data_IF_538821905657
#
_entry.id   IF_538821905657
#
_cell.length_a   1.000
_cell.length_b   1.000
_cell.length_c   1.000
_cell.angle_alpha   90.00
_cell.angle_beta   90.00
_cell.angle_gamma   90.00
#
_symmetry.space_group_name_H-M   'P 1'
#
loop_
_entity.id
_entity.type
_entity.pdbx_description
1 polymer ?
#
# COMPACT_ATOMS: atom_id res chain seq x y z
N UNK A 1 -9.51 44.54 -29.08
CA UNK A 1 -8.19 43.91 -28.81
C UNK A 1 -7.66 43.23 -27.02
N UNK A 2 -8.07 41.87 -27.25
CA UNK A 2 -7.71 41.05 -25.66
C UNK A 2 -6.43 40.76 -25.49
N UNK A 3 -6.14 41.15 -24.59
CA UNK A 3 -4.56 40.24 -24.25
C UNK A 3 -4.95 39.15 -23.46
N UNK A 4 -3.96 38.47 -24.28
CA UNK A 4 -4.16 36.52 -23.90
C UNK A 4 -3.27 36.63 -22.39
N UNK A 5 -4.09 36.44 -21.74
CA UNK A 5 -3.11 35.88 -20.51
C UNK A 5 -2.47 34.53 -20.22
N UNK A 6 -0.83 34.41 -20.60
CA UNK A 6 -0.25 33.36 -20.86
C UNK A 6 0.19 32.77 -19.13
N UNK A 7 -0.99 31.57 -18.66
CA UNK A 7 -0.72 30.84 -17.41
C UNK A 7 0.89 30.05 -17.58
N UNK A 8 1.56 30.29 -16.77
CA UNK A 8 2.93 29.78 -16.79
C UNK A 8 2.50 28.83 -15.97
N UNK A 9 2.55 27.48 -16.00
CA UNK A 9 2.41 26.38 -15.11
C UNK A 9 3.98 25.91 -14.44
N UNK A 10 3.93 26.18 -13.40
CA UNK A 10 5.20 25.55 -13.11
C UNK A 10 5.28 24.42 -12.11
N UNK A 11 5.44 23.37 -12.54
CA UNK A 11 5.93 21.88 -12.25
C UNK A 11 7.22 22.26 -11.24
N UNK A 12 6.65 22.40 -10.05
CA UNK A 12 7.76 21.91 -9.31
C UNK A 12 7.66 20.50 -8.99
N UNK A 13 8.70 19.95 -9.32
CA UNK A 13 9.66 18.66 -9.22
C UNK A 13 10.11 18.53 -7.58
N UNK A 14 9.20 18.79 -6.36
CA UNK A 14 9.91 18.04 -5.36
C UNK A 14 10.17 17.23 -4.98
N UNK A 15 11.67 16.71 -4.86
CA UNK A 15 12.33 15.39 -4.52
C UNK A 15 12.79 15.08 -3.32
N UNK A 16 11.61 14.77 -2.73
CA UNK A 16 12.45 13.73 -1.71
C UNK A 16 13.35 12.79 -1.47
N UNK A 17 14.58 13.33 -0.68
CA UNK A 17 15.28 12.23 -0.86
C UNK A 17 15.32 11.21 0.15
N UNK A 18 14.85 10.00 -0.44
CA UNK A 18 14.19 8.83 0.32
C UNK A 18 16.29 7.74 -0.08
N UNK A 19 16.62 7.17 0.99
CA UNK A 19 17.55 6.68 1.58
C UNK A 19 17.21 5.39 0.62
N UNK A 20 17.34 5.18 -0.55
CA UNK A 20 16.79 3.71 -1.16
C UNK A 20 17.81 2.59 -0.66
N UNK A 21 17.26 1.57 -0.34
CA UNK A 21 17.88 0.24 0.21
C UNK A 21 19.23 0.07 -0.79
N UNK A 22 20.08 -0.32 -0.65
CA UNK A 22 21.84 -0.28 -1.73
C UNK A 22 21.10 -1.38 -2.56
N UNK A 23 21.58 -0.85 -3.87
CA UNK A 23 21.36 -1.47 -4.88
C UNK A 23 19.68 -1.53 -5.63
N UNK A 24 18.43 -1.23 -5.21
CA UNK A 24 17.08 -1.08 -5.49
C UNK A 24 17.23 -0.04 -6.79
N UNK A 25 16.18 -0.63 -7.27
CA UNK A 25 15.33 0.36 -8.54
C UNK A 25 14.20 1.60 -7.89
N UNK A 26 14.42 2.17 -8.56
CA UNK A 26 13.07 3.55 -8.16
C UNK A 26 12.23 2.39 -7.98
N UNK A 27 11.53 3.08 -7.03
CA UNK A 27 9.79 2.71 -6.78
C UNK A 27 8.76 3.43 -7.73
N UNK A 28 8.03 3.11 -8.46
CA UNK A 28 7.08 4.03 -9.00
C UNK A 28 5.43 3.91 -8.47
N UNK A 29 4.48 5.13 -8.50
CA UNK A 29 3.71 5.11 -7.75
C UNK A 29 2.78 5.45 -8.75
N UNK A 30 1.68 4.57 -8.57
CA UNK A 30 0.48 5.69 -9.09
C UNK A 30 -0.90 5.80 -8.23
N UNK A 31 -1.35 6.95 -8.08
CA UNK A 31 -1.91 7.60 -7.12
C UNK A 31 -2.85 7.88 -7.57
N UNK A 32 -3.95 7.37 -6.89
CA UNK A 32 -6.00 7.80 -7.72
C UNK A 32 -5.89 8.71 -6.65
N UNK A 33 -6.91 9.97 -7.19
CA UNK A 33 -7.52 11.20 -6.57
C UNK A 33 -8.68 10.55 -5.64
N UNK A 34 -8.78 9.98 -4.66
CA UNK A 34 -9.23 9.30 -3.71
C UNK A 34 -9.74 10.27 -2.59
N UNK A 35 -9.17 11.83 -2.51
CA UNK A 35 -9.44 12.40 -1.26
C UNK A 35 -10.39 13.13 -1.44
N UNK A 36 -11.38 13.52 -2.56
CA UNK A 36 -11.77 14.29 -3.25
C UNK A 36 -13.30 14.10 -2.81
N UNK A 37 -13.90 12.79 -1.93
CA UNK A 37 -15.02 12.09 -1.49
C UNK A 37 -14.60 11.30 -0.29
N UNK A 38 -15.98 11.04 0.57
CA UNK A 38 -16.33 10.51 1.07
C UNK A 38 -16.63 9.21 0.53
N UNK A 39 -15.09 8.32 1.26
CA UNK A 39 -15.45 6.72 0.99
C UNK A 39 -14.93 5.72 2.53
N UNK A 40 -15.66 4.46 2.11
CA UNK A 40 -14.88 3.60 3.25
C UNK A 40 -14.04 2.44 2.74
N UNK A 41 -14.14 2.75 0.95
CA UNK A 41 -13.55 0.96 0.48
C UNK A 41 -12.74 1.69 -0.75
N UNK A 42 -11.34 0.72 -0.64
CA UNK A 42 -10.52 0.78 -1.43
C UNK A 42 -10.24 -0.59 -2.28
N UNK A 43 -10.55 -0.15 -3.70
CA UNK A 43 -11.28 -1.73 -4.44
C UNK A 43 -9.93 -1.68 -5.47
N UNK A 44 -8.95 -2.05 -5.81
CA UNK A 44 -8.40 -2.50 -7.32
C UNK A 44 -7.93 -3.86 -7.55
N UNK A 45 -7.47 -4.13 -8.70
CA UNK A 45 -7.42 -5.54 -9.31
C UNK A 45 -5.80 -5.41 -9.87
N UNK A 46 -5.17 -6.23 -9.56
CA UNK A 46 -3.58 -6.65 -10.04
C UNK A 46 -3.51 -7.53 -10.35
N UNK A 47 -2.58 -7.74 -11.77
CA UNK A 47 -2.38 -9.02 -12.62
C UNK A 47 -0.64 -9.05 -12.43
N UNK A 48 -0.04 -9.46 -12.19
CA UNK A 48 1.16 -9.53 -12.59
C UNK A 48 1.69 -10.24 -14.01
N UNK A 49 1.75 -10.45 -15.28
CA UNK A 49 2.49 -10.84 -16.45
C UNK A 49 3.42 -11.81 -15.81
N UNK A 50 3.63 -13.05 -16.90
CA UNK A 50 4.77 -13.98 -16.20
C UNK A 50 5.76 -13.47 -16.81
N UNK A 51 5.96 -12.76 -17.42
CA UNK A 51 7.24 -11.52 -18.05
C UNK A 51 7.91 -10.45 -16.71
N UNK A 52 6.97 -10.14 -16.16
CA UNK A 52 7.27 -8.67 -15.41
C UNK A 52 6.95 -9.31 -14.07
N UNK A 53 7.11 -10.67 -13.69
CA UNK A 53 7.64 -11.05 -12.62
C UNK A 53 8.77 -10.77 -12.36
N UNK A 54 9.73 -10.25 -11.14
CA UNK A 54 10.71 -10.07 -10.53
C UNK A 54 10.64 -10.63 -8.82
N UNK A 55 11.93 -11.63 -8.71
CA UNK A 55 12.03 -11.82 -7.29
C UNK A 55 12.48 -10.42 -6.39
N UNK A 56 12.09 -10.18 -5.24
CA UNK A 56 12.04 -9.22 -4.41
C UNK A 56 11.29 -7.38 -4.32
N UNK A 57 10.36 -7.78 -5.75
CA UNK A 57 9.51 -6.88 -5.97
C UNK A 57 8.21 -6.86 -5.10
N UNK A 58 8.14 -5.59 -4.48
CA UNK A 58 6.55 -5.88 -4.40
C UNK A 58 5.44 -4.99 -4.95
N UNK A 59 4.32 -5.33 -5.45
CA UNK A 59 3.50 -4.50 -6.42
C UNK A 59 2.41 -4.40 -5.37
N UNK A 60 2.58 -2.95 -4.87
CA UNK A 60 1.86 -2.38 -4.16
C UNK A 60 0.37 -2.16 -4.87
N UNK A 61 -0.74 -2.30 -4.47
CA UNK A 61 -2.25 -2.95 -5.23
C UNK A 61 -3.18 -1.57 -4.18
N UNK A 62 -3.33 -1.47 -3.62
CA UNK A 62 -3.74 -0.20 -2.76
C UNK A 62 -2.75 0.34 -1.61
N UNK A 63 -2.52 1.42 -1.54
CA UNK A 63 -1.80 2.68 -0.46
C UNK A 63 -2.92 3.54 0.35
N UNK A 64 -2.95 3.59 1.02
CA UNK A 64 -4.43 4.91 1.72
C UNK A 64 -3.19 5.56 2.84
N UNK A 65 -3.69 7.01 3.17
CA UNK A 65 -2.85 8.01 3.80
C UNK A 65 -3.99 7.83 5.10
N UNK A 66 -3.48 8.90 5.65
CA UNK A 66 -4.63 9.42 7.30
C UNK A 66 -3.64 8.90 8.38
N UNK A 67 -4.65 9.11 9.45
CA UNK A 67 -4.12 8.79 10.98
C UNK A 67 -3.66 7.17 10.99
N UNK A 68 -4.08 6.57 10.43
CA UNK A 68 -3.90 4.64 10.04
C UNK A 68 -3.21 4.26 8.48
N UNK A 69 -2.36 5.40 8.66
CA UNK A 69 -1.78 4.79 7.01
C UNK A 69 -1.64 3.58 6.89
N UNK A 70 -2.06 2.97 5.66
CA UNK A 70 -0.90 1.71 5.51
C UNK A 70 -0.99 1.46 3.75
N UNK A 71 -0.79 -0.13 3.38
CA UNK A 71 -0.50 -0.71 2.25
C UNK A 71 -1.11 -2.10 2.55
N UNK A 72 -1.08 -2.11 1.04
CA UNK A 72 -1.73 -3.70 0.48
C UNK A 72 -1.24 -4.22 -0.65
N UNK A 73 -0.88 -5.32 -1.04
CA UNK A 73 -0.50 -5.98 -2.96
C UNK A 73 -0.13 -7.43 -2.14
N UNK A 74 0.64 -7.55 -2.83
CA UNK A 74 1.29 -9.03 -3.55
C UNK A 74 2.84 -8.70 -3.92
N UNK A 75 3.86 -10.11 -3.45
CA UNK A 75 5.35 -9.83 -3.28
C UNK A 75 5.86 -11.10 -4.44
N UNK A 76 6.68 -10.76 -4.45
CA UNK A 76 7.82 -12.26 -5.10
C UNK A 76 8.63 -11.85 -4.34
N UNK A 77 8.39 -12.83 -2.91
CA UNK A 77 9.33 -13.42 -1.99
C UNK A 77 10.15 -14.49 -1.95
N UNK A 78 11.18 -14.52 -1.90
CA UNK A 78 12.40 -15.63 -1.75
C UNK A 78 11.61 -16.92 -0.62
N UNK A 79 10.53 -16.83 -0.24
CA UNK A 79 9.54 -17.88 0.65
C UNK A 79 8.65 -18.40 -0.07
N UNK A 80 7.99 -17.65 -1.62
CA UNK A 80 7.04 -17.93 -1.95
C UNK A 80 6.36 -16.42 -2.29
N UNK A 81 5.27 -16.83 -3.18
CA UNK A 81 4.04 -15.76 -3.29
C UNK A 81 3.61 -15.37 -2.41
N UNK A 82 3.30 -14.05 -1.98
CA UNK A 82 2.77 -13.68 -0.30
C UNK A 82 1.98 -12.63 -1.01
N UNK A 83 0.62 -12.54 -0.18
CA UNK A 83 0.06 -11.20 -0.14
C UNK A 83 0.25 -10.79 1.41
N UNK A 84 0.28 -9.17 1.01
CA UNK A 84 0.82 -8.75 2.48
C UNK A 84 -0.25 -7.56 2.72
N UNK A 85 -0.61 -7.09 3.74
CA UNK A 85 -1.40 -6.71 4.68
C UNK A 85 -0.67 -5.23 5.36
N UNK A 86 -0.90 -4.44 5.88
CA UNK A 86 0.10 -3.39 6.73
C UNK A 86 -0.35 -2.14 7.53
N UNK A 87 0.03 -1.60 8.25
CA UNK A 87 -1.09 -0.45 9.32
C UNK A 87 0.28 -0.16 9.78
N UNK A 88 0.59 1.22 9.70
CA UNK A 88 1.05 1.60 10.77
C UNK A 88 0.69 2.21 12.07
N UNK A 89 1.50 2.04 13.21
CA UNK A 89 0.93 3.05 14.24
C UNK A 89 0.58 4.18 13.78
N UNK A 90 -0.29 4.80 14.82
CA UNK A 90 -0.76 6.26 14.52
C UNK A 90 0.42 6.88 16.20
N UNK A 91 0.94 7.72 15.69
CA UNK A 91 1.99 8.46 16.40
C UNK A 91 1.29 9.19 17.92
N UNK A 92 0.30 9.54 17.75
CA UNK A 92 -0.65 9.62 18.61
C UNK A 92 -1.83 9.14 19.92
N UNK A 93 -1.52 8.00 18.84
CA UNK A 93 -2.49 6.88 20.10
C UNK A 93 -1.31 5.50 20.09
N UNK A 94 -1.50 5.57 21.81
CA UNK A 94 -0.65 4.34 22.43
C UNK A 94 -0.90 3.19 21.88
N UNK A 95 -2.19 2.58 21.80
CA UNK A 95 -2.90 1.63 21.96
C UNK A 95 -2.36 0.79 20.46
N UNK A 96 -2.38 -0.76 20.67
CA UNK A 96 -1.63 -1.41 19.66
C UNK A 96 -2.46 -1.58 19.00
N UNK A 97 -2.27 -1.85 17.62
CA UNK A 97 -3.15 -2.33 16.47
C UNK A 97 -3.81 -4.36 16.43
N UNK A 98 -4.58 -4.48 16.49
CA UNK A 98 -4.47 -5.72 16.75
C UNK A 98 -5.66 -6.56 15.60
N UNK A 99 -4.98 -7.71 15.57
CA UNK A 99 -5.42 -8.91 14.24
C UNK A 99 -6.74 -9.14 15.00
N UNK A 100 -7.92 -8.76 14.89
CA UNK A 100 -9.49 -9.00 15.15
C UNK A 100 -9.53 -10.63 14.86
N UNK A 101 -9.52 -10.92 13.25
CA UNK A 101 -9.43 -11.64 12.33
C UNK A 101 -8.47 -12.10 12.03
N UNK A 102 -8.16 -13.56 11.31
CA UNK A 102 -7.13 -13.97 10.20
C UNK A 102 -7.85 -14.93 9.77
N UNK A 103 -7.49 -15.41 7.83
CA UNK A 103 -8.01 -16.10 7.00
C UNK A 103 -6.93 -17.19 7.71
N UNK A 104 -7.02 -18.62 7.04
CA UNK A 104 -6.30 -19.57 7.25
C UNK A 104 -5.40 -19.25 6.65
N UNK A 105 -4.43 -20.33 7.25
CA UNK A 105 -2.48 -19.78 6.50
C UNK A 105 -2.14 -18.12 6.98
N UNK A 106 -2.82 -17.38 7.45
CA UNK A 106 -2.30 -15.68 7.73
C UNK A 106 -1.86 -15.17 8.97
N UNK A 107 -0.58 -15.43 8.76
CA UNK A 107 0.26 -14.88 10.01
C UNK A 107 0.36 -13.18 9.96
N UNK A 108 0.55 -13.05 11.18
CA UNK A 108 0.38 -11.41 12.16
C UNK A 108 1.57 -11.46 12.93
N UNK A 109 2.07 -10.11 12.32
CA UNK A 109 2.74 -9.89 13.47
C UNK A 109 3.76 -8.16 13.53
N UNK A 110 4.36 -7.84 14.11
CA UNK A 110 4.73 -6.44 13.99
C UNK A 110 6.18 -5.97 12.94
N UNK A 111 5.64 -4.74 12.70
CA UNK A 111 7.18 -4.60 12.21
C UNK A 111 7.84 -3.25 12.21
N UNK A 112 9.10 -3.21 11.59
CA UNK A 112 9.80 -2.03 11.93
C UNK A 112 10.49 -1.58 10.88
N UNK A 113 11.76 -0.57 11.14
CA UNK A 113 12.90 0.12 10.35
C UNK A 113 12.42 1.23 9.74
N UNK A 114 11.08 0.95 9.12
CA UNK A 114 10.25 2.35 8.17
C UNK A 114 9.12 2.45 9.24
N UNK A 115 9.65 2.85 10.42
CA UNK A 115 7.93 2.98 11.04
C UNK A 115 7.93 1.82 11.90
N UNK A 116 6.70 1.71 12.96
CA UNK A 116 6.59 0.52 13.60
C UNK A 116 4.63 0.78 13.30
N UNK A 117 4.17 -0.79 13.16
CA UNK A 117 2.91 -1.19 13.22
C UNK A 117 2.39 -2.54 13.54
N UNK A 118 1.87 -3.25 12.53
CA UNK A 118 0.99 -4.74 11.93
C UNK A 118 0.91 -4.83 10.94
N UNK A 119 1.46 -6.25 10.56
CA UNK A 119 1.20 -6.97 9.06
C UNK A 119 0.91 -8.09 9.36
N UNK A 120 -0.14 -8.33 8.42
CA UNK A 120 -0.40 -9.35 8.18
C UNK A 120 0.11 -10.02 6.95
N UNK A 121 0.09 -11.35 6.60
CA UNK A 121 1.35 -11.94 5.40
C UNK A 121 0.66 -13.56 5.23
N UNK A 122 0.54 -13.98 3.91
CA UNK A 122 0.21 -15.58 3.69
C UNK A 122 0.58 -15.42 2.60
N UNK A 123 1.17 -17.20 2.36
CA UNK A 123 2.42 -17.29 1.56
C UNK A 123 1.14 -19.03 0.89
N UNK A 124 0.66 -19.59 1.93
CA UNK A 124 -0.39 -20.27 1.79
C UNK A 124 -1.31 -20.05 0.33
N UNK A 125 -1.86 -18.94 0.46
CA UNK A 125 -3.03 -18.33 -0.07
C UNK A 125 -2.38 -17.93 -1.52
N UNK A 126 -1.38 -17.97 -1.55
CA UNK A 126 -0.25 -17.42 -2.69
C UNK A 126 -0.79 -16.99 -3.51
N UNK A 127 0.15 -16.52 -5.21
CA UNK A 127 -0.06 -15.65 -6.13
C UNK A 127 0.18 -16.71 -7.30
N UNK A 128 -0.33 -16.10 -8.43
CA UNK A 128 -0.13 -16.77 -9.81
C UNK A 128 0.55 -15.55 -10.80
N UNK A 129 1.62 -15.93 -11.90
CA UNK A 129 1.72 -15.44 -12.60
C UNK A 129 0.23 -15.29 -13.88
N UNK A 130 -0.08 -13.78 -14.67
CA UNK A 130 -0.67 -13.75 -15.46
C UNK A 130 -2.85 -13.93 -14.98
N UNK A 131 -2.92 -13.96 -13.67
CA UNK A 131 -3.84 -14.30 -12.31
C UNK A 131 -4.46 -12.79 -12.31
N UNK A 132 -5.20 -12.52 -12.44
CA UNK A 132 -6.10 -11.01 -11.84
C UNK A 132 -6.27 -11.54 -10.41
N UNK A 133 -6.35 -10.65 -9.44
CA UNK A 133 -6.47 -10.30 -8.20
C UNK A 133 -7.24 -9.60 -7.77
N UNK A 134 -8.42 -9.18 -7.13
CA UNK A 134 -9.07 -7.89 -6.44
C UNK A 134 -8.32 -7.83 -5.17
N UNK A 135 -7.57 -6.79 -4.58
CA UNK A 135 -7.50 -6.37 -3.21
C UNK A 135 -8.76 -5.45 -3.04
N UNK A 136 -9.27 -5.72 -1.53
CA UNK A 136 -9.77 -4.52 -1.00
C UNK A 136 -9.12 -4.57 0.72
N UNK A 137 -9.21 -2.93 0.38
CA UNK A 137 -9.49 -2.39 1.68
C UNK A 137 -11.07 -2.01 2.36
N UNK A 138 -11.21 -2.18 3.76
CA UNK A 138 -12.50 -1.41 4.07
C UNK A 138 -11.74 -0.68 5.66
N UNK A 139 -12.38 0.65 5.76
CA UNK A 139 -12.27 1.53 6.94
C UNK A 139 -13.45 2.13 7.35
N UNK A 140 -14.03 1.64 8.74
CA UNK A 140 -15.11 2.27 9.44
C UNK A 140 -14.48 2.19 10.18
N UNK A 141 -15.51 3.15 11.31
CA UNK A 141 -15.63 3.79 12.34
C UNK A 141 -16.40 2.56 13.34
N UNK A 142 -15.91 2.05 14.76
CA UNK A 142 -16.54 1.77 15.24
C UNK A 142 -17.20 1.99 16.74
N UNK A 143 -18.28 2.74 16.85
CA UNK A 143 -18.07 4.00 17.67
C UNK A 143 -17.90 5.13 17.80
N UNK A 144 -17.55 5.74 18.75
CA UNK A 144 -16.91 7.19 18.43
C UNK A 144 -15.37 7.20 18.21
N UNK A 145 -14.99 6.09 17.71
CA UNK A 145 -13.50 6.44 17.23
C UNK A 145 -12.98 6.20 16.08
N UNK A 146 -12.50 7.68 15.29
CA UNK A 146 -11.59 7.43 14.41
C UNK A 146 -10.04 7.81 15.06
#
# INVERSE_FOLDING_TARGET
MNPLYSTIILCLFGGLAAKAGQDAAPSSHLVYDDASFDGDLLINEVRVPKDGEAMYTYYEALGWGGKAAGYAGIQAHPKGHNFIFSIWDDQEHTGPIRAVFRGEGTLTEGFGGEGTGLKSWNFELGWDTDVWYTLVARCWPIGDHT
#
